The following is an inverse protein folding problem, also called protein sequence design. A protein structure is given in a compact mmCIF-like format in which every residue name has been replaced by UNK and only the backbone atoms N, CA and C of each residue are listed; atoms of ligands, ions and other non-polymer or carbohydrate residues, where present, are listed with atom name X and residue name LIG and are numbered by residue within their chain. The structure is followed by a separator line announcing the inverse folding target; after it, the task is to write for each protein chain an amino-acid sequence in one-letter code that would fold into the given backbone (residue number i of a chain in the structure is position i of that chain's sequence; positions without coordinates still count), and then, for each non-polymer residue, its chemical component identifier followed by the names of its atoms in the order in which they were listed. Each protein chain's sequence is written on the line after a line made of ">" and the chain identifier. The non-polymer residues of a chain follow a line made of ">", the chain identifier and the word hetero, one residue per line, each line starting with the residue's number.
data_IF_874493967679
#
_entry.id   IF_874493967679
#
_cell.length_a   1.000
_cell.length_b   1.000
_cell.length_c   1.000
_cell.angle_alpha   90.00
_cell.angle_beta   90.00
_cell.angle_gamma   90.00
#
_symmetry.space_group_name_H-M   'P 1'
#
loop_
_entity.id
_entity.type
_entity.pdbx_description
1 polymer ?
#
# COMPACT_ATOMS: atom_id res chain seq x y z
N UNK A 1 -29.09 18.18 -9.40
CA UNK A 1 -28.87 16.49 -8.89
C UNK A 1 -28.36 16.89 -7.94
N UNK A 2 -29.36 15.91 -6.88
CA UNK A 2 -28.63 16.04 -5.17
C UNK A 2 -26.92 15.30 -4.99
N UNK A 3 -26.63 16.30 -4.48
CA UNK A 3 -25.44 15.66 -3.91
C UNK A 3 -25.44 14.24 -3.03
N UNK A 4 -26.01 13.05 -3.51
CA UNK A 4 -25.94 12.12 -2.05
C UNK A 4 -24.70 12.21 -1.39
N UNK A 5 -24.89 12.81 0.24
CA UNK A 5 -23.68 12.77 0.51
C UNK A 5 -23.40 11.29 0.93
N UNK A 6 -22.28 10.85 0.38
CA UNK A 6 -21.29 9.40 0.68
C UNK A 6 -21.46 9.10 1.87
N UNK A 7 -21.48 7.80 2.27
CA UNK A 7 -21.14 7.88 4.15
C UNK A 7 -19.43 7.11 3.88
N UNK A 8 -18.84 7.06 4.80
CA UNK A 8 -17.35 6.53 4.78
C UNK A 8 -17.63 4.92 4.98
N UNK A 9 -16.48 4.44 4.43
CA UNK A 9 -16.22 3.13 4.47
C UNK A 9 -15.31 2.34 4.84
N UNK A 10 -15.27 1.98 6.22
CA UNK A 10 -14.35 1.69 6.81
C UNK A 10 -13.96 0.17 5.76
N UNK A 11 -12.53 0.33 5.53
CA UNK A 11 -11.61 -0.75 4.45
C UNK A 11 -10.81 -1.54 5.69
N UNK A 12 -10.66 -2.53 5.56
CA UNK A 12 -9.55 -3.80 6.06
C UNK A 12 -8.71 -3.70 5.13
N UNK A 13 -7.28 -3.01 6.15
CA UNK A 13 -5.84 -2.97 5.81
C UNK A 13 -4.91 -3.82 6.35
N UNK A 14 -4.16 -4.20 5.66
CA UNK A 14 -3.10 -4.96 6.43
C UNK A 14 -1.59 -4.26 6.14
N UNK A 15 -1.14 -4.29 7.23
CA UNK A 15 0.70 -3.30 7.15
C UNK A 15 1.63 -4.51 7.10
N UNK A 16 2.50 -4.77 6.36
CA UNK A 16 3.74 -4.97 6.17
C UNK A 16 5.39 -4.34 5.79
N UNK A 17 6.07 -4.64 7.28
CA UNK A 17 7.24 -3.29 7.41
C UNK A 17 8.37 -4.99 7.02
N UNK A 18 9.08 -4.60 5.57
CA UNK A 18 10.15 -4.94 5.08
C UNK A 18 11.46 -4.67 5.78
N UNK A 19 12.41 -5.54 6.14
CA UNK A 19 13.16 -5.36 6.88
C UNK A 19 14.30 -6.32 7.68
N UNK A 20 15.33 -5.94 7.60
CA UNK A 20 16.33 -7.15 8.54
C UNK A 20 16.46 -6.47 9.38
N UNK A 21 16.41 -5.28 10.06
CA UNK A 21 17.23 -4.66 11.20
C UNK A 21 15.54 -3.62 12.13
N UNK A 22 14.82 -4.02 11.64
CA UNK A 22 13.17 -3.60 12.48
C UNK A 22 12.41 -4.24 13.37
N UNK A 23 12.25 -4.15 14.66
CA UNK A 23 11.19 -4.71 15.68
C UNK A 23 10.46 -3.96 15.55
N UNK A 24 9.09 -4.36 16.04
CA UNK A 24 7.87 -4.06 16.79
C UNK A 24 8.13 -2.55 17.59
N UNK A 25 9.38 -2.36 18.31
CA UNK A 25 10.08 -1.32 19.02
C UNK A 25 10.60 -0.14 18.14
N UNK A 26 10.88 -0.56 17.24
CA UNK A 26 11.71 0.91 16.60
C UNK A 26 10.91 0.98 15.28
N UNK A 27 9.80 0.34 14.32
CA UNK A 27 9.59 0.17 13.18
C UNK A 27 8.55 1.51 13.25
N UNK A 28 9.42 2.55 13.01
CA UNK A 28 8.79 4.06 12.27
C UNK A 28 7.50 4.19 11.68
N UNK A 29 7.79 3.33 10.40
CA UNK A 29 7.32 3.72 8.82
C UNK A 29 6.01 2.49 9.28
N UNK A 30 6.07 1.75 9.77
CA UNK A 30 4.84 0.38 10.21
C UNK A 30 4.04 1.12 11.11
N UNK A 31 4.57 2.04 12.24
CA UNK A 31 3.93 2.50 13.08
C UNK A 31 3.16 4.02 12.45
N UNK A 32 3.81 4.82 11.40
CA UNK A 32 3.00 5.28 10.75
C UNK A 32 1.86 5.45 10.00
N UNK A 33 1.98 4.16 9.36
CA UNK A 33 0.92 3.44 8.20
C UNK A 33 -0.50 2.92 9.68
N UNK A 34 0.05 2.51 10.61
CA UNK A 34 -0.97 1.74 11.39
C UNK A 34 -1.49 2.99 12.03
N UNK A 35 -0.83 3.89 12.32
CA UNK A 35 -1.60 5.28 12.97
C UNK A 35 -2.11 5.53 11.81
N UNK A 36 -1.94 5.76 10.88
CA UNK A 36 -2.77 6.47 9.61
C UNK A 36 -3.93 5.86 9.31
N UNK A 37 -3.79 4.40 9.08
CA UNK A 37 -4.88 3.67 9.12
C UNK A 37 -6.08 3.63 9.85
N UNK A 38 -6.11 3.53 11.17
CA UNK A 38 -6.53 3.55 12.45
C UNK A 38 -7.39 5.18 12.71
N UNK A 39 -6.74 6.33 12.62
CA UNK A 39 -6.80 7.85 12.61
C UNK A 39 -8.18 7.91 11.78
N UNK A 40 -7.93 7.40 10.49
CA UNK A 40 -8.81 7.73 8.99
C UNK A 40 -10.38 7.09 9.59
N UNK A 41 -10.37 6.33 10.52
CA UNK A 41 -11.40 5.17 10.27
C UNK A 41 -11.51 3.48 10.06
N UNK A 42 -10.63 3.47 9.06
CA UNK A 42 -10.25 2.23 8.56
C UNK A 42 -9.97 1.02 9.75
N UNK A 43 -9.88 -0.25 9.25
CA UNK A 43 -9.45 -1.33 10.30
C UNK A 43 -8.30 -2.14 9.93
N UNK A 44 -7.46 -1.98 11.38
CA UNK A 44 -6.28 -2.40 10.75
C UNK A 44 -6.49 -4.36 10.97
N UNK A 45 -6.48 -5.03 9.95
CA UNK A 45 -6.61 -6.01 9.27
C UNK A 45 -5.61 -7.09 10.28
N UNK A 46 -4.36 -6.74 9.95
CA UNK A 46 -2.91 -6.94 10.48
C UNK A 46 -1.96 -6.69 9.94
N UNK A 47 -1.04 -6.98 10.81
CA UNK A 47 0.83 -6.43 11.03
C UNK A 47 1.75 -6.82 11.01
N UNK A 48 2.37 -7.35 10.57
CA UNK A 48 3.90 -8.28 10.48
C UNK A 48 4.54 -7.24 10.23
N UNK A 49 6.50 -7.57 10.69
CA UNK A 49 7.29 -7.46 10.14
C UNK A 49 7.98 -8.82 9.54
N UNK A 50 9.07 -8.30 8.53
CA UNK A 50 9.91 -9.79 8.11
C UNK A 50 11.05 -9.25 7.48
N UNK A 51 11.93 -10.30 7.28
CA UNK A 51 13.25 -9.98 6.27
C UNK A 51 13.18 -9.67 5.25
N UNK A 52 14.14 -8.46 4.42
CA UNK A 52 14.17 -8.45 3.01
C UNK A 52 14.36 -9.70 2.18
N UNK A 53 13.54 -11.00 2.46
CA UNK A 53 13.80 -11.61 1.52
C UNK A 53 12.13 -12.30 0.55
N UNK A 54 12.45 -11.92 -0.43
CA UNK A 54 11.02 -12.42 -1.36
C UNK A 54 10.14 -13.71 -0.98
N UNK A 55 10.64 -14.74 -0.11
CA UNK A 55 10.25 -16.36 -0.16
C UNK A 55 9.05 -15.36 1.30
N UNK A 56 9.64 -14.81 2.19
CA UNK A 56 9.21 -14.45 3.54
C UNK A 56 7.99 -13.47 3.15
N UNK A 57 8.62 -11.83 2.11
CA UNK A 57 7.38 -11.41 1.67
C UNK A 57 6.39 -11.91 1.05
N UNK A 58 6.57 -12.49 -0.33
CA UNK A 58 5.21 -13.66 -1.36
C UNK A 58 4.66 -14.37 -0.20
N UNK A 59 5.32 -14.90 0.80
CA UNK A 59 4.46 -15.73 1.82
C UNK A 59 3.08 -14.69 2.54
N UNK A 60 3.37 -13.82 2.65
CA UNK A 60 3.10 -12.74 3.81
C UNK A 60 1.49 -12.30 3.34
N UNK A 61 1.94 -11.72 1.71
CA UNK A 61 1.38 -11.27 1.00
C UNK A 61 0.27 -12.19 0.44
N UNK A 62 0.63 -13.53 0.00
CA UNK A 62 -0.53 -14.55 -0.65
C UNK A 62 -1.18 -14.71 0.61
N UNK A 63 -0.81 -15.18 1.74
CA UNK A 63 -1.92 -15.41 3.15
C UNK A 63 -2.44 -14.00 2.94
N UNK A 64 -2.59 -13.04 3.14
CA UNK A 64 -3.30 -11.60 2.85
C UNK A 64 -4.31 -11.34 1.61
N UNK A 65 -3.50 -11.97 0.62
CA UNK A 65 -4.27 -12.06 -0.96
C UNK A 65 -5.42 -13.38 -0.73
N UNK A 66 -5.35 -14.45 -0.29
CA UNK A 66 -6.17 -15.23 0.24
C UNK A 66 -7.07 -14.92 0.87
N UNK A 67 -7.07 -14.44 1.88
CA UNK A 67 -7.90 -13.57 3.20
C UNK A 67 -9.28 -12.52 2.31
N UNK A 68 -10.28 -13.18 2.29
CA UNK A 68 -11.39 -12.36 1.52
C UNK A 68 -11.54 -11.40 2.61
N UNK A 69 -11.32 -10.92 4.03
CA UNK A 69 -11.76 -10.46 5.09
C UNK A 69 -10.47 -8.61 4.42
N UNK A 70 -9.67 -9.41 4.01
CA UNK A 70 -8.31 -8.04 3.64
C UNK A 70 -8.17 -7.64 2.34
N UNK A 71 -8.99 -6.42 2.47
CA UNK A 71 -9.16 -5.53 0.86
C UNK A 71 -7.68 -5.08 0.49
N UNK A 72 -6.84 -4.47 1.42
CA UNK A 72 -6.13 -3.56 1.26
C UNK A 72 -4.64 -4.67 1.98
N UNK A 73 -3.54 -4.80 1.23
CA UNK A 73 -2.32 -4.87 1.85
C UNK A 73 -1.29 -3.33 1.15
N UNK A 74 -0.29 -3.32 2.43
CA UNK A 74 0.38 -2.27 2.29
C UNK A 74 2.07 -2.31 2.82
N UNK A 75 2.78 -2.49 1.76
CA UNK A 75 3.63 -3.00 2.41
C UNK A 75 4.94 -1.58 2.49
N UNK A 76 6.41 -1.88 3.56
CA UNK A 76 6.99 -0.74 3.68
C UNK A 76 8.48 -1.01 3.95
N UNK A 77 9.15 -0.85 3.08
CA UNK A 77 10.72 -1.30 2.98
C UNK A 77 10.98 -2.67 1.60
N UNK A 78 12.19 -2.26 1.58
CA UNK A 78 12.75 -3.55 0.48
C UNK A 78 12.43 -2.55 -1.21
N UNK A 79 12.25 -1.55 -1.25
CA UNK A 79 12.21 -1.01 -2.90
C UNK A 79 13.35 -0.09 -3.12
N UNK A 80 14.39 0.09 -2.66
CA UNK A 80 15.52 0.22 -3.54
C UNK A 80 16.34 -0.29 -4.49
N UNK A 81 17.28 0.13 -4.62
CA UNK A 81 18.30 -0.70 -5.98
C UNK A 81 18.81 -1.55 -5.73
N UNK A 82 19.42 -1.73 -4.24
CA UNK A 82 20.42 -2.54 -4.09
C UNK A 82 19.59 -4.66 -4.11
N UNK A 83 21.26 -4.99 -4.12
CA UNK A 83 20.59 -6.53 -3.89
C UNK A 83 19.82 -7.06 -3.25
N UNK A 84 19.70 -6.48 -2.06
CA UNK A 84 18.78 -6.82 -0.90
C UNK A 84 17.42 -6.68 -0.74
N UNK A 85 17.14 -5.70 -1.66
CA UNK A 85 15.70 -4.50 -1.97
C UNK A 85 14.94 -5.56 -2.95
N UNK A 86 14.14 -6.52 -2.75
CA UNK A 86 13.15 -7.22 -3.11
C UNK A 86 12.06 -7.39 -3.16
N UNK A 87 11.08 -6.36 -2.41
CA UNK A 87 9.78 -6.50 -2.23
C UNK A 87 8.95 -6.44 -4.08
N UNK A 88 9.32 -5.19 -5.02
CA UNK A 88 8.91 -5.40 -5.93
C UNK A 88 8.76 -6.49 -6.69
N UNK A 89 10.32 -7.32 -6.66
CA UNK A 89 10.59 -8.76 -7.35
C UNK A 89 9.41 -9.79 -6.69
N UNK A 90 8.74 -9.50 -4.88
CA UNK A 90 8.16 -10.31 -4.22
C UNK A 90 6.21 -9.83 -4.51
N UNK A 91 6.21 -8.92 -5.39
CA UNK A 91 5.37 -8.60 -5.47
C UNK A 91 4.52 -8.33 -7.07
N UNK A 92 5.40 -8.10 -7.67
CA UNK A 92 4.86 -7.81 -9.08
C UNK A 92 4.41 -9.12 -9.72
N UNK A 93 4.78 -10.65 -9.70
CA UNK A 93 4.57 -11.63 -10.20
C UNK A 93 3.30 -11.92 -9.59
N UNK A 94 2.47 -11.33 -8.51
CA UNK A 94 1.47 -11.64 -8.17
C UNK A 94 0.14 -11.11 -8.81
N UNK A 95 0.53 -9.82 -9.17
CA UNK A 95 -0.14 -9.17 -9.67
C UNK A 95 -1.01 -9.08 -10.94
N UNK A 96 -2.24 -9.06 -11.36
CA UNK A 96 -3.00 -9.75 -11.84
C UNK A 96 -3.44 -8.02 -12.88
N UNK A 97 -3.47 -6.50 -12.51
CA UNK A 97 -3.60 -5.69 -12.88
C UNK A 97 -2.79 -4.52 -12.33
N UNK A 98 -1.25 -4.33 -12.75
CA UNK A 98 -0.67 -3.40 -12.11
C UNK A 98 -1.88 -1.44 -12.68
N UNK A 99 -0.94 -1.07 -11.36
CA UNK A 99 -1.70 0.47 -11.41
C UNK A 99 -0.71 1.27 -11.36
N UNK A 100 -0.18 1.51 -12.43
CA UNK A 100 1.16 2.54 -12.72
C UNK A 100 0.55 3.62 -12.54
N UNK A 101 -0.11 4.13 -12.74
CA UNK A 101 -0.17 5.73 -12.20
C UNK A 101 -0.19 5.71 -10.64
N UNK A 102 -0.07 4.75 -9.83
CA UNK A 102 0.33 5.22 -8.52
C UNK A 102 1.68 5.63 -8.50
N UNK A 103 2.43 4.45 -9.07
CA UNK A 103 3.80 5.23 -8.99
C UNK A 103 4.64 6.12 -9.90
N UNK A 104 3.20 6.51 -10.82
CA UNK A 104 4.00 7.79 -11.47
C UNK A 104 3.83 9.02 -10.16
N UNK A 105 2.29 8.75 -9.96
CA UNK A 105 1.86 10.15 -8.92
C UNK A 105 3.05 10.16 -8.16
N UNK A 106 3.10 8.81 -6.89
CA UNK A 106 3.78 8.73 -5.91
C UNK A 106 5.98 9.40 -6.20
N UNK A 107 5.99 9.25 -7.52
CA UNK A 107 7.29 9.75 -7.69
C UNK A 107 7.36 11.15 -7.81
N UNK A 108 6.45 11.54 -8.72
CA UNK A 108 6.09 13.33 -8.65
C UNK A 108 6.01 14.19 -7.40
N UNK A 109 5.19 13.34 -6.40
CA UNK A 109 4.70 13.96 -5.41
C UNK A 109 6.75 13.93 -4.38
N UNK A 110 7.24 13.01 -4.51
CA UNK A 110 8.57 12.60 -4.03
C UNK A 110 9.34 13.39 -4.96
N UNK A 111 9.32 13.69 -5.77
CA UNK A 111 10.12 14.33 -6.63
C UNK A 111 10.62 16.10 -6.09
N UNK A 112 8.70 16.54 -5.65
CA UNK A 112 8.71 17.93 -4.84
C UNK A 112 9.47 17.76 -3.54
N UNK A 113 9.57 16.73 -2.89
CA UNK A 113 10.25 16.54 -1.89
C UNK A 113 11.31 16.85 -1.52
N UNK A 114 11.95 15.77 -2.21
CA UNK A 114 13.63 14.98 -2.42
C UNK A 114 14.22 15.48 -3.47
N UNK A 115 13.86 15.63 -4.72
CA UNK A 115 14.28 15.94 -5.78
C UNK A 115 14.82 14.95 -6.17
N UNK A 116 15.94 14.62 -7.14
CA UNK A 116 16.58 13.69 -7.95
C UNK A 116 16.49 12.10 -7.21
N UNK A 117 16.58 11.90 -6.20
CA UNK A 117 16.73 11.20 -5.02
C UNK A 117 15.22 10.23 -5.08
N UNK A 118 14.17 10.53 -5.93
CA UNK A 118 12.82 10.48 -6.15
C UNK A 118 13.10 9.29 -7.08
N UNK A 119 14.31 9.15 -7.74
CA UNK A 119 14.22 7.89 -9.03
C UNK A 119 14.57 6.80 -8.30
N UNK A 120 15.53 6.99 -7.44
CA UNK A 120 15.41 5.99 -6.60
C UNK A 120 13.90 4.72 -6.55
N UNK A 121 13.13 5.35 -6.16
CA UNK A 121 11.91 4.84 -5.51
C UNK A 121 11.44 4.35 -6.72
N UNK A 122 11.09 2.39 -6.20
CA UNK A 122 10.53 1.52 -7.28
C UNK A 122 8.86 1.67 -6.43
N UNK A 123 8.43 2.55 -6.27
CA UNK A 123 6.75 2.11 -5.13
C UNK A 123 6.44 1.90 -6.69
N UNK A 124 5.31 0.80 -6.38
CA UNK A 124 4.28 0.59 -7.73
C UNK A 124 2.97 -0.47 -6.71
N UNK A 125 1.86 0.06 -7.35
CA UNK A 125 0.72 -1.18 -6.98
C UNK A 125 -0.03 -2.09 -8.05
N UNK A 126 -1.10 -2.75 -7.49
CA UNK A 126 -1.81 -3.39 -7.81
C UNK A 126 -2.96 -4.18 -7.74
N UNK A 127 -3.67 -4.94 -8.14
CA UNK A 127 -5.08 -5.24 -8.36
C UNK A 127 -4.56 -7.26 -8.46
N UNK A 128 -4.85 -7.74 -7.15
CA UNK A 128 -4.81 -9.33 -7.65
C UNK A 128 -5.67 -9.67 -6.20
N UNK A 129 -6.28 -11.01 -7.00
CA UNK A 129 -7.67 -11.37 -6.57
C UNK A 129 -8.73 -10.89 -5.12
N UNK A 130 -8.71 -9.42 -6.21
CA UNK A 130 -10.21 -8.74 -5.56
C UNK A 130 -9.04 -7.70 -4.24
N UNK A 131 -7.65 -7.71 -4.13
CA UNK A 131 -7.00 -7.62 -3.34
C UNK A 131 -6.34 -6.31 -3.46
N UNK A 132 -6.53 -4.84 -2.89
CA UNK A 132 -5.32 -3.85 -3.52
C UNK A 132 -3.74 -3.86 -3.23
N UNK A 133 -3.16 -4.15 -3.30
CA UNK A 133 -1.49 -3.79 -2.73
C UNK A 133 -0.63 -2.88 -3.10
N UNK A 134 0.01 -2.42 -2.37
CA UNK A 134 0.98 -0.99 -2.19
C UNK A 134 2.06 -1.72 -2.00
N UNK A 135 3.23 -1.30 -2.53
CA UNK A 135 4.93 -1.13 -2.22
C UNK A 135 5.10 -0.10 -2.07
N UNK A 136 5.54 0.62 -0.72
CA UNK A 136 6.49 1.92 -0.57
C UNK A 136 7.53 1.54 -0.03
N UNK A 137 8.23 3.15 -0.25
CA UNK A 137 9.88 2.98 0.36
C UNK A 137 9.87 2.89 1.51
N UNK A 138 11.22 2.67 2.88
CA UNK A 138 11.00 2.19 3.78
C UNK A 138 11.12 3.27 4.89
N UNK A 139 10.90 4.20 4.30
CA UNK A 139 10.96 5.90 5.06
C UNK A 139 10.01 6.46 5.49
N UNK A 140 9.71 6.60 6.44
CA UNK A 140 8.40 7.62 7.09
C UNK A 140 8.18 8.97 6.57
N UNK A 141 9.08 9.44 5.82
CA UNK A 141 8.56 10.55 5.29
C UNK A 141 7.47 9.57 3.88
N UNK A 142 8.01 8.74 2.98
CA UNK A 142 7.68 8.17 2.06
C UNK A 142 6.34 7.48 2.06
N UNK A 143 6.24 6.90 3.21
CA UNK A 143 5.02 6.70 4.36
C UNK A 143 3.83 7.70 4.40
N UNK A 144 4.13 8.42 4.75
CA UNK A 144 3.00 9.95 4.79
C UNK A 144 2.88 10.64 3.55
N UNK A 145 3.65 10.76 2.63
CA UNK A 145 3.19 11.20 1.43
C UNK A 145 2.97 10.19 0.75
N UNK A 146 3.03 9.08 0.68
CA UNK A 146 1.81 7.70 -0.04
C UNK A 146 0.69 7.65 0.69
N UNK A 147 0.27 8.24 1.59
CA UNK A 147 -0.91 8.07 2.42
C UNK A 147 -1.61 9.48 2.34
N UNK A 148 -0.99 10.57 3.05
CA UNK A 148 -1.64 11.25 3.01
C UNK A 148 -1.80 12.18 1.70
N UNK A 149 -1.03 11.99 1.10
CA UNK A 149 -1.51 13.01 -0.89
C UNK A 149 -1.84 11.98 -1.41
N UNK A 150 -2.41 10.42 -1.64
CA UNK A 150 -2.78 9.43 -1.88
C UNK A 150 -3.79 8.74 -1.48
N UNK A 151 -3.31 7.90 -0.39
CA UNK A 151 -3.93 6.79 -0.08
C UNK A 151 -5.54 6.97 0.54
N UNK A 152 -5.59 8.18 1.35
CA UNK A 152 -6.56 8.40 1.82
C UNK A 152 -7.78 8.96 1.60
N UNK A 153 -7.13 9.55 -0.10
CA UNK A 153 -7.88 9.78 -0.45
C UNK A 153 -8.76 8.69 -1.65
N UNK A 154 -8.08 7.82 -2.18
CA UNK A 154 -8.43 6.85 -2.97
C UNK A 154 -8.78 5.57 -2.21
N UNK A 155 -8.51 5.60 -0.86
CA UNK A 155 -9.52 4.38 0.04
C UNK A 155 -10.11 5.18 0.88
N UNK A 156 -11.33 6.61 0.37
CA UNK A 156 -12.09 6.83 0.82
C UNK A 156 -13.45 7.06 0.11
N UNK A 157 -14.49 6.28 0.41
CA UNK A 157 -15.40 6.81 -1.06
C UNK A 157 -16.18 7.74 -0.77
N UNK A 158 -16.16 8.56 -0.22
CA UNK A 158 -16.42 10.30 -0.47
C UNK A 158 -15.51 11.01 -1.29
N UNK A 159 -14.36 10.34 -1.88
CA UNK A 159 -13.91 11.45 -2.87
C UNK A 159 -13.93 10.67 -4.08
N UNK A 160 -14.10 12.03 -4.32
CA UNK A 160 -14.72 12.15 -5.90
C UNK A 160 -13.29 12.92 -7.15
N UNK A 161 -13.37 12.55 -8.30
CA UNK A 161 -14.48 12.20 -9.35
C UNK A 161 -14.54 10.68 -8.72
N UNK A 162 -13.51 9.78 -8.10
CA UNK A 162 -13.50 8.56 -8.50
C UNK A 162 -12.76 8.05 -7.18
N UNK A 163 -12.76 6.68 -6.90
CA UNK A 163 -11.64 6.09 -5.88
C UNK A 163 -11.66 4.83 -6.01
N UNK A 164 -10.61 4.51 -5.22
CA UNK A 164 -10.78 2.56 -5.02
C UNK A 164 -11.66 1.87 -4.68
N UNK A 165 -12.56 2.79 -3.60
CA UNK A 165 -13.40 1.54 -2.48
C UNK A 165 -14.66 1.55 -3.50
N UNK A 166 -15.08 2.73 -4.40
CA UNK A 166 -15.67 2.40 -5.43
C UNK A 166 -15.79 1.40 -5.91
N UNK A 167 -14.45 0.70 -6.89
CA UNK A 167 -14.55 -0.19 -7.66
C UNK A 167 -14.18 -1.54 -6.74
N UNK A 168 -14.11 -1.98 -5.36
CA UNK A 168 -13.60 -2.82 -4.56
C UNK A 168 -14.91 -4.23 -5.03
N UNK A 169 -16.44 -3.74 -5.24
CA UNK A 169 -17.28 -4.46 -5.48
C UNK A 169 -17.02 -5.16 -6.70
N UNK A 170 -16.82 -4.60 -7.74
CA UNK A 170 -16.22 -4.90 -8.95
C UNK A 170 -14.83 -5.90 -9.48
N UNK A 171 -14.15 -6.01 -8.21
CA UNK A 171 -12.64 -6.45 -8.93
C UNK A 171 -13.07 -7.82 -9.46
N UNK A 172 -13.33 -8.59 -8.76
CA UNK A 172 -13.88 -9.81 -9.68
C UNK A 172 -14.65 -9.92 -10.70
N UNK A 173 -15.07 -9.08 -11.15
CA UNK A 173 -16.04 -9.58 -12.29
C UNK A 173 -15.54 -10.01 -13.54
N UNK A 174 -16.54 -11.35 -13.57
CA UNK A 174 -15.75 -12.03 -15.14
C UNK A 174 -14.84 -13.03 -14.53
N UNK A 175 -14.61 -13.06 -13.54
CA UNK A 175 -14.14 -14.80 -13.02
C UNK A 175 -14.45 -16.24 -12.95
#
# INVERSE_FOLDING_TARGET
>A
MSSKNRAFIAVHIAVLTVSDSRTEANDKSGDLLVNRVTNTGHVLADRQIVKDDIGQIRGVLTRWIDDADIQVAITTGGTGVTGFDGTPEAMEPLLEKKLDGFGEIFRALSFEEIGTSALQSRAMAGVVNGTYVFCLPGSSGACATAWDKILQFQLDYRTRPCNLVELMPRLLEHR
#
